data_IF_620934917527
#
_entry.id   IF_620934917527
#
_cell.length_a   1.000
_cell.length_b   1.000
_cell.length_c   1.000
_cell.angle_alpha   90.00
_cell.angle_beta   90.00
_cell.angle_gamma   90.00
#
_symmetry.space_group_name_H-M   'P 1'
#
loop_
_entity.id
_entity.type
_entity.pdbx_description
1 polymer ?
#
# COMPACT_ATOMS: atom_id res chain seq x y z
N UNK A 1 14.03 10.49 -2.35
CA UNK A 1 13.00 9.63 -3.41
C UNK A 1 13.19 8.47 -3.65
N UNK A 2 14.68 8.54 -3.50
CA UNK A 2 15.30 7.12 -4.27
C UNK A 2 14.95 5.91 -3.65
N UNK A 3 14.69 6.02 -2.27
CA UNK A 3 14.41 4.31 -1.49
C UNK A 3 12.72 3.68 -2.04
N UNK A 4 11.71 4.84 -2.32
CA UNK A 4 10.90 4.55 -2.91
C UNK A 4 10.51 4.41 -4.35
N UNK A 5 11.75 4.24 -5.25
CA UNK A 5 11.78 4.39 -6.01
C UNK A 5 12.26 3.04 -6.10
N UNK A 6 13.18 2.23 -5.34
CA UNK A 6 14.24 1.05 -5.87
C UNK A 6 12.98 0.14 -5.01
N UNK A 7 12.10 0.34 -3.70
CA UNK A 7 11.59 -0.78 -3.19
C UNK A 7 10.23 -0.80 -4.29
N UNK A 8 9.77 0.09 -4.98
CA UNK A 8 8.56 -0.19 -6.36
C UNK A 8 9.46 -1.34 -6.93
N UNK A 9 10.59 -0.81 -7.58
CA UNK A 9 11.44 -1.29 -8.51
C UNK A 9 11.33 -3.32 -8.43
N UNK A 10 11.24 -3.48 -6.72
CA UNK A 10 11.26 -4.74 -6.28
C UNK A 10 10.41 -5.04 -6.28
N UNK A 11 8.86 -4.47 -5.54
CA UNK A 11 7.51 -5.32 -6.33
C UNK A 11 7.47 -5.17 -7.57
N UNK A 12 7.41 -4.79 -8.28
CA UNK A 12 7.69 -4.80 -9.27
C UNK A 12 8.03 -6.20 -10.52
N UNK A 13 9.31 -6.26 -9.86
CA UNK A 13 10.27 -7.12 -10.68
C UNK A 13 9.50 -8.55 -9.92
N UNK A 14 9.21 -8.72 -8.34
CA UNK A 14 8.61 -9.86 -8.07
C UNK A 14 7.41 -9.70 -8.73
N UNK A 15 6.39 -9.03 -9.27
CA UNK A 15 5.23 -9.76 -9.85
C UNK A 15 5.89 -9.89 -11.15
N UNK A 16 6.18 -9.69 -11.93
CA UNK A 16 6.48 -9.75 -12.96
C UNK A 16 7.17 -11.11 -13.24
N UNK A 17 8.18 -11.61 -12.32
CA UNK A 17 9.03 -12.70 -12.03
C UNK A 17 8.50 -13.97 -11.63
N UNK A 18 7.07 -13.77 -10.64
CA UNK A 18 6.86 -14.59 -10.06
C UNK A 18 5.02 -14.74 -10.66
N UNK A 19 4.69 -14.02 -10.31
CA UNK A 19 2.74 -13.66 -10.54
C UNK A 19 2.66 -13.79 -11.85
N UNK A 20 3.05 -12.92 -13.05
CA UNK A 20 3.24 -13.34 -14.64
C UNK A 20 3.07 -14.48 -14.74
N UNK A 21 4.25 -15.56 -14.63
CA UNK A 21 4.13 -16.65 -14.75
C UNK A 21 2.96 -17.76 -14.19
N UNK A 22 2.82 -17.59 -12.97
CA UNK A 22 1.67 -17.94 -12.43
C UNK A 22 0.52 -17.85 -12.58
N UNK A 23 0.13 -16.52 -13.21
CA UNK A 23 -0.97 -16.27 -14.18
C UNK A 23 -0.93 -16.96 -15.53
N UNK A 24 -0.32 -17.12 -15.87
CA UNK A 24 0.28 -17.30 -17.28
C UNK A 24 -0.03 -19.14 -17.07
N UNK A 25 0.21 -19.65 -16.02
CA UNK A 25 0.00 -21.15 -15.58
C UNK A 25 -1.02 -21.15 -15.99
N UNK A 26 -1.89 -21.01 -14.69
CA UNK A 26 -3.56 -20.79 -14.32
C UNK A 26 -4.06 -20.37 -16.04
N UNK A 27 -3.66 -19.84 -16.65
CA UNK A 27 -4.43 -19.50 -17.72
C UNK A 27 -4.22 -20.28 -19.11
N UNK A 28 -3.29 -20.99 -19.15
CA UNK A 28 -3.26 -22.20 -19.64
C UNK A 28 -1.87 -22.01 -21.08
N UNK A 29 -0.97 -20.94 -20.84
CA UNK A 29 0.60 -20.54 -21.57
C UNK A 29 -0.10 -18.68 -22.19
N UNK A 30 -1.77 -18.73 -21.98
CA UNK A 30 -2.14 -17.50 -22.46
C UNK A 30 -1.91 -16.12 -21.54
N UNK A 31 -1.86 -14.85 -22.10
CA UNK A 31 -2.07 -13.96 -20.91
C UNK A 31 -3.90 -14.41 -20.41
N UNK A 32 -4.06 -13.75 -19.70
CA UNK A 32 -4.79 -13.71 -18.57
C UNK A 32 -6.41 -12.93 -19.54
N UNK A 33 -6.85 -13.16 -20.54
CA UNK A 33 -8.15 -12.85 -21.27
C UNK A 33 -7.70 -12.34 -23.03
N UNK A 34 -8.97 -13.11 -23.23
CA UNK A 34 -8.43 -13.51 -24.94
C UNK A 34 -8.60 -11.54 -25.53
N UNK A 35 -8.23 -12.08 -27.04
CA UNK A 35 -8.42 -10.61 -27.36
C UNK A 35 -9.99 -10.75 -28.57
N UNK A 36 -10.12 -9.65 -28.36
CA UNK A 36 -12.01 -9.35 -28.90
C UNK A 36 -11.24 -8.34 -29.89
N UNK A 37 -12.02 -8.41 -31.26
CA UNK A 37 -12.26 -7.92 -32.19
C UNK A 37 -12.82 -6.95 -33.00
N UNK A 38 -13.36 -6.18 -32.95
CA UNK A 38 -14.33 -5.04 -33.79
C UNK A 38 -13.63 -4.33 -34.25
N UNK A 39 -14.36 -4.45 -36.06
CA UNK A 39 -14.41 -3.58 -37.34
C UNK A 39 -12.59 -3.56 -37.63
N UNK A 40 -11.96 -4.52 -37.33
CA UNK A 40 -10.85 -4.63 -37.57
C UNK A 40 -9.65 -3.84 -36.46
N UNK A 41 -10.35 -3.27 -35.10
CA UNK A 41 -9.25 -3.19 -34.27
C UNK A 41 -9.38 -4.11 -33.15
N UNK A 42 -8.06 -4.37 -32.73
CA UNK A 42 -7.83 -5.84 -31.69
C UNK A 42 -7.86 -4.61 -30.46
N UNK A 43 -9.44 -5.62 -29.39
CA UNK A 43 -9.05 -5.05 -28.04
C UNK A 43 -8.44 -6.66 -27.13
N UNK A 44 -7.20 -5.99 -26.29
CA UNK A 44 -6.30 -7.13 -25.92
C UNK A 44 -6.70 -6.00 -24.36
N UNK A 45 -7.98 -7.03 -23.70
CA UNK A 45 -8.40 -7.48 -22.21
C UNK A 45 -7.72 -7.92 -21.30
N UNK A 46 -7.28 -9.12 -22.34
CA UNK A 46 -6.21 -10.05 -21.69
C UNK A 46 -4.89 -9.29 -20.42
N UNK A 47 -3.85 -8.24 -21.35
CA UNK A 47 -3.53 -7.38 -20.84
C UNK A 47 -4.03 -6.62 -19.91
N UNK A 48 -4.87 -5.94 -20.29
CA UNK A 48 -5.59 -4.95 -19.12
C UNK A 48 -5.57 -6.03 -17.99
N UNK A 49 -6.11 -7.20 -17.87
CA UNK A 49 -6.44 -7.67 -16.77
C UNK A 49 -5.03 -8.22 -16.11
N UNK A 50 -4.14 -8.28 -16.94
CA UNK A 50 -2.49 -8.81 -15.77
C UNK A 50 -2.17 -7.16 -15.82
N UNK A 51 -1.86 -6.26 -16.08
CA UNK A 51 -1.62 -5.12 -15.56
C UNK A 51 -2.65 -4.56 -14.20
N UNK A 52 -3.89 -5.24 -14.63
CA UNK A 52 -5.17 -4.71 -12.87
C UNK A 52 -4.62 -5.63 -12.08
N UNK A 53 -4.07 -7.05 -12.07
CA UNK A 53 -3.74 -8.04 -11.15
C UNK A 53 -2.40 -7.45 -10.30
N UNK A 54 -1.76 -6.99 -11.26
CA UNK A 54 0.04 -6.45 -11.09
C UNK A 54 -0.31 -5.07 -10.03
N UNK A 55 -1.11 -4.16 -10.42
CA UNK A 55 -1.72 -3.33 -9.94
C UNK A 55 -1.87 -3.09 -8.31
N UNK A 56 -2.87 -4.15 -8.70
CA UNK A 56 -3.43 -4.48 -7.37
C UNK A 56 -2.79 -5.47 -6.15
N UNK A 57 -1.71 -5.76 -6.28
CA UNK A 57 -0.55 -6.89 -5.27
C UNK A 57 0.27 -5.56 -5.00
N UNK A 58 0.84 -4.71 -5.89
CA UNK A 58 1.68 -3.71 -5.42
C UNK A 58 0.63 -2.55 -4.60
N UNK A 59 -0.43 -2.50 -4.86
CA UNK A 59 -0.86 -1.91 -4.09
C UNK A 59 -1.07 -2.55 -2.48
N UNK A 60 -1.50 -3.60 -2.09
CA UNK A 60 -1.27 -4.63 -0.80
C UNK A 60 -0.08 -4.72 -0.58
N UNK A 61 1.24 -4.69 -1.13
CA UNK A 61 2.26 -4.72 -0.60
C UNK A 61 2.26 -3.36 -0.09
N UNK A 62 1.97 -1.97 -0.93
CA UNK A 62 2.63 -1.11 -0.30
C UNK A 62 1.35 -0.74 0.94
N UNK A 63 0.16 -1.11 0.91
CA UNK A 63 -0.21 -0.74 2.26
C UNK A 63 -0.01 -1.56 3.07
N UNK A 64 0.52 -2.62 3.15
CA UNK A 64 0.98 -3.77 4.51
C UNK A 64 2.16 -3.01 5.30
N UNK A 65 3.19 -2.97 3.82
CA UNK A 65 4.40 -2.59 4.31
C UNK A 65 5.09 -1.01 5.13
N UNK A 66 3.91 -0.20 4.44
CA UNK A 66 4.12 1.62 4.11
C UNK A 66 3.04 1.78 5.08
N UNK A 67 1.64 1.65 4.71
CA UNK A 67 1.31 2.21 5.44
C UNK A 67 0.35 1.93 7.03
N UNK A 68 0.47 0.44 7.12
CA UNK A 68 0.14 0.13 8.18
C UNK A 68 1.03 0.17 8.99
N UNK A 69 2.74 0.41 9.28
CA UNK A 69 3.27 0.77 10.47
C UNK A 69 3.32 2.14 9.95
N UNK A 70 3.23 2.78 9.41
CA UNK A 70 3.46 4.45 9.19
C UNK A 70 2.10 4.64 10.41
N UNK A 71 0.75 4.03 9.84
CA UNK A 71 -0.33 4.19 10.58
C UNK A 71 -0.69 3.67 11.99
N UNK A 72 0.50 2.86 12.35
CA UNK A 72 0.84 2.28 14.11
C UNK A 72 1.49 3.00 14.72
N UNK A 73 2.51 3.36 13.75
CA UNK A 73 3.25 4.72 14.82
C UNK A 73 2.73 6.26 14.67
N UNK A 74 1.85 6.45 13.90
CA UNK A 74 1.09 7.60 13.75
C UNK A 74 0.43 7.61 14.81
N UNK A 75 -0.27 6.56 15.43
CA UNK A 75 -0.95 6.34 16.29
C UNK A 75 -0.20 6.20 18.12
N UNK A 76 0.54 5.70 18.03
CA UNK A 76 1.27 5.64 19.28
C UNK A 76 1.78 7.27 19.42
N UNK A 77 2.13 7.95 18.37
CA UNK A 77 2.29 9.41 18.63
C UNK A 77 1.49 10.16 19.48
N UNK A 78 0.62 9.85 18.63
CA UNK A 78 -1.05 10.37 19.15
C UNK A 78 -1.08 10.21 20.62
N UNK A 79 -1.11 8.88 21.11
CA UNK A 79 -1.41 9.00 21.97
C UNK A 79 -0.32 9.13 22.91
N UNK A 80 0.90 9.18 22.80
CA UNK A 80 1.70 9.44 24.13
C UNK A 80 1.96 10.83 23.88
N UNK A 81 1.43 12.27 23.02
CA UNK A 81 1.10 13.45 22.73
C UNK A 81 0.11 13.95 24.04
N UNK A 82 -0.85 12.80 23.84
CA UNK A 82 -2.18 12.75 24.63
C UNK A 82 -2.17 13.18 26.08
N UNK A 83 -1.16 11.58 26.37
CA UNK A 83 -0.24 11.48 27.72
C UNK A 83 0.57 12.70 28.38
N UNK A 84 1.25 12.95 27.94
CA UNK A 84 2.12 14.43 27.87
C UNK A 84 1.32 15.29 28.32
N UNK A 85 0.18 15.76 27.33
CA UNK A 85 -0.43 16.65 27.81
C UNK A 85 -1.39 17.16 29.08
N UNK A 86 -2.04 15.50 29.10
CA UNK A 86 -2.84 15.04 30.41
C UNK A 86 -2.18 15.93 31.47
N UNK A 87 -0.35 15.02 31.19
CA UNK A 87 0.28 15.60 32.43
C UNK A 87 0.67 16.60 33.12
N UNK A 88 1.19 17.26 31.68
CA UNK A 88 1.27 18.74 32.14
C UNK A 88 0.05 19.64 32.45
N UNK A 89 -1.20 19.37 32.25
CA UNK A 89 -2.23 20.01 32.96
C UNK A 89 -2.49 19.66 33.84
N UNK A 90 -1.96 18.18 34.77
CA UNK A 90 -2.55 17.78 35.85
C UNK A 90 -0.84 18.55 36.57
N UNK A 91 0.24 18.59 36.59
CA UNK A 91 1.12 19.39 36.61
C UNK A 91 0.39 20.94 37.07
N UNK A 92 0.00 21.48 36.20
CA UNK A 92 -0.57 22.75 36.16
C UNK A 92 -1.27 22.88 36.97
N UNK A 93 -2.31 22.19 36.98
CA UNK A 93 -3.62 22.03 37.83
C UNK A 93 -2.80 22.16 39.38
N UNK A 94 -1.84 21.33 39.87
CA UNK A 94 -1.35 21.47 41.18
C UNK A 94 -0.28 22.28 41.70
N UNK A 95 0.03 22.89 40.40
CA UNK A 95 0.76 24.12 41.12
C UNK A 95 -0.18 25.99 40.94
N UNK A 96 -1.17 25.56 39.81
CA UNK A 96 -2.02 26.45 40.34
C UNK A 96 -3.10 26.75 42.05
N UNK A 97 -2.09 27.26 42.97
CA UNK A 97 -3.13 27.41 44.16
C UNK A 97 -4.12 27.73 43.65
N UNK A 98 -5.38 27.47 44.51
CA UNK A 98 -6.54 28.48 44.34
C UNK A 98 -6.32 29.63 44.83
N UNK A 99 -5.76 30.37 43.73
CA UNK A 99 -5.62 31.54 43.79
C UNK A 99 -7.41 32.15 43.87
N UNK A 100 -7.20 33.16 45.49
CA UNK A 100 -8.68 33.16 45.90
C UNK A 100 -8.41 34.67 45.40
#
# INVERSE_FOLDING_TARGET
MVIGAAFGAVITQFTASFLDPLIRLLTGGKQAGGTFTIDGVVFDYGAFINVLIAFLLTAIAIYFFVVVPINHLAKRKASEELSREAQLLTEIRDRLPADR
#
